data_IF_030218996718
#
_entry.id   IF_030218996718
#
_cell.length_a   1.000
_cell.length_b   1.000
_cell.length_c   1.000
_cell.angle_alpha   90.00
_cell.angle_beta   90.00
_cell.angle_gamma   90.00
#
_symmetry.space_group_name_H-M   'P 1'
#
loop_
_entity.id
_entity.type
_entity.pdbx_description
1 polymer ?
#
# COMPACT_ATOMS: atom_id res chain seq x y z
N UNK A 1 -13.23 69.59 -19.75
CA UNK A 1 -12.07 69.06 -20.91
C UNK A 1 -11.53 68.16 -20.21
N UNK A 2 -11.18 66.82 -19.89
CA UNK A 2 -11.77 65.66 -21.63
C UNK A 2 -12.04 64.21 -21.09
N UNK A 3 -12.71 63.53 -21.57
CA UNK A 3 -13.10 62.22 -21.25
C UNK A 3 -11.62 61.41 -22.23
N UNK A 4 -11.20 60.79 -21.32
CA UNK A 4 -10.74 59.43 -21.66
C UNK A 4 -10.84 57.94 -21.68
N UNK A 5 -11.76 57.45 -22.11
CA UNK A 5 -11.99 56.38 -21.90
C UNK A 5 -11.01 55.04 -22.69
N UNK A 6 -10.48 53.81 -22.02
CA UNK A 6 -9.94 52.89 -22.34
C UNK A 6 -10.28 51.83 -22.45
N UNK A 7 -11.18 50.98 -22.74
CA UNK A 7 -11.35 49.24 -22.10
C UNK A 7 -10.45 49.06 -23.39
N UNK A 8 -9.88 47.53 -22.47
CA UNK A 8 -10.24 46.29 -23.68
C UNK A 8 -10.79 45.01 -23.06
N UNK A 9 -11.42 44.13 -23.48
CA UNK A 9 -12.06 43.07 -23.03
C UNK A 9 -11.28 41.79 -23.12
N UNK A 10 -11.86 41.33 -21.92
CA UNK A 10 -11.31 39.68 -22.32
C UNK A 10 -11.95 38.62 -21.11
N UNK A 11 -12.89 37.95 -20.93
CA UNK A 11 -13.65 36.94 -19.98
C UNK A 11 -12.42 35.95 -20.66
N UNK A 12 -11.83 35.17 -19.50
CA UNK A 12 -11.41 34.11 -18.87
C UNK A 12 -12.43 33.04 -18.91
N UNK A 13 -13.32 32.61 -19.39
CA UNK A 13 -13.79 31.48 -19.48
C UNK A 13 -13.29 30.06 -19.73
N UNK A 14 -12.98 29.03 -18.71
CA UNK A 14 -13.09 27.40 -18.75
C UNK A 14 -12.01 26.85 -19.13
N UNK A 15 -11.06 26.99 -18.14
CA UNK A 15 -9.71 25.82 -17.81
C UNK A 15 -10.44 24.74 -17.01
N UNK A 16 -10.97 23.81 -17.87
CA UNK A 16 -11.42 22.45 -17.70
C UNK A 16 -10.05 21.71 -18.33
N UNK A 17 -8.95 21.66 -17.69
CA UNK A 17 -7.87 20.48 -18.16
C UNK A 17 -8.43 19.49 -17.78
N UNK A 18 -9.02 18.45 -18.67
CA UNK A 18 -8.96 17.11 -18.73
C UNK A 18 -7.83 16.19 -18.44
N UNK A 19 -7.45 15.53 -17.74
CA UNK A 19 -6.14 15.09 -16.82
C UNK A 19 -5.98 13.60 -18.31
N UNK A 20 -5.35 13.84 -19.18
CA UNK A 20 -4.95 13.35 -20.24
C UNK A 20 -3.51 12.71 -19.57
N UNK A 21 -3.69 11.49 -18.76
CA UNK A 21 -2.37 10.58 -18.45
C UNK A 21 -2.02 10.43 -19.78
N UNK A 22 -0.60 10.09 -19.80
CA UNK A 22 0.23 9.70 -21.00
C UNK A 22 0.33 7.72 -20.59
N UNK A 23 -0.20 7.20 -21.89
CA UNK A 23 -0.11 5.79 -21.81
C UNK A 23 0.82 5.05 -22.15
N UNK A 24 2.21 5.42 -22.12
CA UNK A 24 3.43 4.75 -22.43
C UNK A 24 4.46 5.06 -20.97
N UNK A 25 4.88 4.03 -20.46
CA UNK A 25 5.97 4.61 -19.52
C UNK A 25 7.42 5.12 -19.73
N UNK A 26 7.95 5.90 -19.20
CA UNK A 26 9.26 6.42 -19.78
C UNK A 26 10.75 5.60 -19.37
N UNK A 27 11.33 5.74 -21.07
CA UNK A 27 12.48 4.36 -20.93
C UNK A 27 13.65 4.59 -19.46
N UNK A 28 14.07 3.80 -19.29
CA UNK A 28 15.31 4.07 -18.10
C UNK A 28 16.27 4.48 -18.72
N UNK A 29 17.19 5.20 -17.69
CA UNK A 29 18.56 6.56 -17.98
C UNK A 29 19.33 5.24 -18.41
N UNK A 30 19.76 5.65 -19.64
CA UNK A 30 21.34 4.63 -19.86
C UNK A 30 22.44 5.55 -18.92
N UNK A 31 22.87 4.53 -18.24
CA UNK A 31 24.22 5.02 -17.12
C UNK A 31 25.22 4.19 -18.38
N UNK A 32 26.31 4.94 -18.35
CA UNK A 32 27.81 4.77 -19.02
C UNK A 32 28.70 3.67 -18.30
N UNK A 33 28.92 2.45 -18.63
CA UNK A 33 29.78 2.00 -18.00
C UNK A 33 31.13 2.32 -17.97
N UNK A 34 31.90 1.91 -16.48
CA UNK A 34 33.56 2.31 -16.19
C UNK A 34 33.77 0.56 -16.04
N UNK A 35 34.86 0.20 -16.54
CA UNK A 35 35.33 -1.15 -16.23
C UNK A 35 36.61 -0.99 -15.42
N UNK A 36 36.92 -2.16 -14.72
CA UNK A 36 37.52 -2.11 -13.61
C UNK A 36 38.74 -2.22 -13.44
N UNK A 37 39.77 -1.40 -12.75
CA UNK A 37 40.93 -1.39 -12.41
C UNK A 37 41.93 -2.16 -11.32
N UNK A 38 42.71 -2.94 -11.73
CA UNK A 38 43.52 -3.76 -10.45
C UNK A 38 44.63 -3.36 -10.38
N UNK A 39 45.06 -3.97 -9.55
CA UNK A 39 46.35 -3.99 -8.66
C UNK A 39 46.16 -2.73 -7.21
N UNK A 40 47.29 -3.03 -6.17
CA UNK A 40 48.16 -4.22 -5.76
C UNK A 40 48.07 -3.67 -3.83
N UNK A 41 48.18 -4.98 -3.52
CA UNK A 41 49.14 -5.03 -2.17
C UNK A 41 50.43 -4.45 -1.89
N UNK A 42 51.06 -4.50 -0.59
CA UNK A 42 51.61 -5.47 0.51
C UNK A 42 51.12 -4.94 1.78
N UNK A 43 51.77 -5.94 2.53
CA UNK A 43 51.59 -5.71 4.06
C UNK A 43 52.40 -5.06 4.66
N UNK A 44 52.28 -5.08 5.94
CA UNK A 44 53.09 -5.46 7.37
C UNK A 44 52.81 -4.64 8.56
N UNK A 45 52.84 -5.59 9.80
CA UNK A 45 52.50 -5.17 11.11
C UNK A 45 53.91 -4.17 11.87
N UNK A 46 54.03 -3.70 12.81
CA UNK A 46 54.38 -3.54 13.85
C UNK A 46 54.18 -2.39 14.85
N UNK A 47 54.23 -2.84 16.37
CA UNK A 47 53.91 -1.95 17.54
C UNK A 47 55.31 -1.19 18.06
N UNK A 48 55.35 -0.47 18.62
CA UNK A 48 54.95 -0.41 19.93
C UNK A 48 54.90 1.04 20.79
N UNK A 49 54.36 0.90 22.29
CA UNK A 49 53.39 1.98 22.99
C UNK A 49 55.26 2.82 23.88
N UNK A 50 55.06 3.62 24.19
CA UNK A 50 54.69 3.70 25.85
C UNK A 50 53.96 5.24 25.72
N UNK A 51 52.82 5.33 26.93
CA UNK A 51 52.35 5.88 28.11
C UNK A 51 53.08 7.20 28.50
N UNK A 52 52.30 8.39 29.61
CA UNK A 52 51.43 8.33 30.09
C UNK A 52 50.48 9.36 30.41
N UNK A 53 49.41 9.50 31.78
CA UNK A 53 48.54 10.29 31.70
C UNK A 53 48.76 11.48 32.16
N UNK A 54 48.09 12.44 32.72
CA UNK A 54 47.49 12.30 33.94
C UNK A 54 45.72 12.89 34.15
N UNK A 55 45.00 12.18 35.27
CA UNK A 55 43.74 12.54 35.35
C UNK A 55 43.40 13.25 36.68
N UNK A 56 42.64 14.21 36.79
CA UNK A 56 42.17 14.62 37.96
C UNK A 56 40.43 14.44 38.08
N UNK A 57 40.10 14.03 39.99
CA UNK A 57 39.03 13.86 39.69
C UNK A 57 37.23 14.52 40.15
N UNK A 58 36.39 13.27 39.85
CA UNK A 58 35.48 13.55 40.63
C UNK A 58 35.34 15.31 41.89
N UNK A 59 33.50 15.16 41.53
CA UNK A 59 32.57 15.97 42.22
C UNK A 59 31.47 16.24 41.87
N UNK A 60 30.33 16.36 42.17
CA UNK A 60 29.07 16.21 42.70
C UNK A 60 27.71 16.10 42.28
N UNK A 61 27.23 14.81 42.72
CA UNK A 61 25.77 15.18 42.69
C UNK A 61 24.45 15.99 43.34
N UNK A 62 23.81 16.83 42.03
CA UNK A 62 22.70 17.53 42.58
C UNK A 62 21.77 16.83 42.43
N UNK A 63 20.60 16.04 42.61
CA UNK A 63 19.28 15.52 42.43
C UNK A 63 18.39 16.81 42.82
N UNK A 64 17.60 16.78 41.51
CA UNK A 64 16.14 17.95 41.78
C UNK A 64 15.11 16.81 40.76
N UNK A 65 14.05 17.24 41.48
CA UNK A 65 13.17 16.52 41.75
C UNK A 65 11.95 16.04 40.57
N UNK A 66 11.58 14.58 40.54
CA UNK A 66 10.65 14.10 40.02
C UNK A 66 9.31 14.67 39.86
N UNK A 67 9.09 15.34 38.66
CA UNK A 67 7.33 15.19 38.15
C UNK A 67 7.30 13.54 37.61
N UNK A 68 6.09 13.22 37.42
CA UNK A 68 5.85 12.11 37.48
C UNK A 68 5.89 11.82 36.02
N UNK A 69 7.13 11.42 35.48
CA UNK A 69 7.21 10.88 33.83
C UNK A 69 6.20 9.57 33.39
N UNK A 70 4.91 10.66 33.18
CA UNK A 70 4.50 9.33 32.08
C UNK A 70 4.60 9.03 31.05
N UNK A 71 5.62 8.39 30.67
CA UNK A 71 6.17 7.27 29.20
C UNK A 71 5.51 7.66 28.17
N UNK A 72 6.10 8.32 27.00
CA UNK A 72 5.24 8.94 25.91
C UNK A 72 5.18 7.98 25.18
N UNK A 73 4.39 6.79 25.29
CA UNK A 73 4.55 5.53 24.36
C UNK A 73 3.79 6.59 22.33
N UNK A 74 4.94 7.25 22.44
CA UNK A 74 4.44 7.95 20.84
C UNK A 74 5.72 8.70 20.26
N UNK A 75 5.60 9.29 18.58
CA UNK A 75 6.38 9.55 18.35
C UNK A 75 6.94 10.85 19.08
N UNK A 76 8.00 10.66 19.22
CA UNK A 76 8.98 12.07 20.05
C UNK A 76 8.94 13.55 19.53
N UNK A 77 7.85 14.25 19.84
CA UNK A 77 7.70 16.20 19.53
C UNK A 77 9.00 16.44 19.88
N UNK A 78 9.74 17.18 19.00
CA UNK A 78 10.91 18.00 19.14
C UNK A 78 10.28 19.58 18.35
N UNK A 79 9.40 19.83 18.55
CA UNK A 79 9.27 21.59 18.75
C UNK A 79 9.75 22.34 19.66
N UNK A 80 10.72 23.61 19.22
CA UNK A 80 10.76 24.63 20.52
C UNK A 80 10.24 25.40 20.60
N UNK A 81 8.70 25.50 20.70
CA UNK A 81 7.96 26.36 20.77
C UNK A 81 7.38 26.07 22.24
N UNK A 82 7.49 26.90 23.04
CA UNK A 82 6.23 26.84 24.41
C UNK A 82 5.03 26.79 24.49
N UNK A 83 4.37 26.08 24.93
CA UNK A 83 2.74 25.86 25.19
C UNK A 83 2.44 27.18 25.15
N UNK A 84 1.26 27.81 24.52
CA UNK A 84 0.19 28.89 24.73
C UNK A 84 -0.87 28.30 24.91
N UNK A 85 -1.08 29.25 26.07
CA UNK A 85 -2.90 29.19 25.98
C UNK A 85 -3.91 30.01 25.02
N UNK A 86 -3.06 31.17 24.38
CA UNK A 86 -3.36 31.78 23.62
C UNK A 86 -3.63 31.95 22.32
N UNK A 87 -4.72 31.69 21.78
CA UNK A 87 -4.91 31.46 20.39
C UNK A 87 -3.90 32.51 19.16
N UNK A 88 -3.19 31.85 18.75
CA UNK A 88 -2.53 32.66 17.70
C UNK A 88 -3.06 32.87 16.28
N UNK A 89 -3.11 34.14 15.56
CA UNK A 89 -3.92 34.81 14.52
C UNK A 89 -4.01 33.47 13.34
N UNK A 90 -2.95 32.80 13.33
CA UNK A 90 -2.91 31.67 12.53
C UNK A 90 -4.17 30.29 12.57
N UNK A 91 -4.21 29.87 13.97
CA UNK A 91 -5.49 29.45 14.69
C UNK A 91 -6.69 30.13 14.12
N UNK A 92 -6.84 31.27 14.55
CA UNK A 92 -8.21 32.18 14.20
C UNK A 92 -8.63 31.90 12.43
N UNK A 93 -7.52 31.84 11.60
CA UNK A 93 -7.84 31.56 10.37
C UNK A 93 -7.72 30.13 9.91
N UNK A 94 -7.38 29.47 10.87
CA UNK A 94 -7.68 28.15 10.39
C UNK A 94 -9.00 27.73 10.89
N UNK A 95 -9.85 28.35 11.94
CA UNK A 95 -10.65 27.75 12.60
C UNK A 95 -12.01 28.58 11.89
N UNK A 96 -11.65 29.26 10.67
CA UNK A 96 -12.38 29.97 10.12
C UNK A 96 -12.69 28.94 8.74
N UNK A 97 -11.90 28.63 8.33
CA UNK A 97 -11.61 27.73 7.13
C UNK A 97 -12.76 26.56 6.75
N UNK A 98 -13.29 26.32 6.42
CA UNK A 98 -15.10 25.53 6.15
C UNK A 98 -14.28 24.48 5.31
N UNK A 99 -12.90 24.35 5.01
CA UNK A 99 -12.39 23.15 4.33
C UNK A 99 -11.59 21.96 5.52
N UNK A 100 -10.73 22.90 6.27
CA UNK A 100 -10.28 22.68 7.77
C UNK A 100 -11.33 22.16 8.68
N UNK A 101 -12.75 22.50 9.14
CA UNK A 101 -13.58 21.58 9.69
C UNK A 101 -13.92 20.98 9.08
N UNK A 102 -14.09 20.37 7.43
CA UNK A 102 -14.40 19.08 7.10
C UNK A 102 -13.39 18.10 7.26
N UNK A 103 -12.50 18.50 7.34
CA UNK A 103 -11.39 17.40 7.52
C UNK A 103 -11.07 17.29 9.16
N UNK A 104 -11.68 17.79 9.98
CA UNK A 104 -11.67 17.39 11.07
C UNK A 104 -12.88 16.65 11.76
N UNK A 105 -13.44 17.01 10.80
CA UNK A 105 -15.06 15.97 10.82
C UNK A 105 -15.07 14.59 10.43
N UNK A 106 -14.31 14.57 9.33
CA UNK A 106 -13.38 13.37 8.59
C UNK A 106 -12.56 12.40 9.73
N UNK A 107 -11.69 13.16 10.56
CA UNK A 107 -10.81 12.53 11.37
C UNK A 107 -11.28 12.30 12.87
N UNK A 108 -12.20 12.65 13.11
CA UNK A 108 -13.22 12.98 14.16
C UNK A 108 -12.49 13.12 15.68
N UNK A 109 -13.20 13.10 16.94
CA UNK A 109 -12.43 13.42 18.04
C UNK A 109 -11.18 12.33 18.04
N UNK A 110 -10.63 13.01 18.78
CA UNK A 110 -8.97 12.17 19.21
C UNK A 110 -8.92 11.81 20.39
N UNK A 111 -8.80 10.31 20.66
CA UNK A 111 -9.03 10.42 22.04
C UNK A 111 -7.86 9.86 22.44
N UNK A 112 -7.15 10.39 23.43
CA UNK A 112 -5.61 10.39 23.89
C UNK A 112 -5.38 9.01 24.57
N UNK A 113 -6.43 8.15 25.28
CA UNK A 113 -7.08 6.97 25.93
C UNK A 113 -6.13 5.58 24.95
N UNK A 114 -6.15 5.88 23.80
CA UNK A 114 -5.66 5.17 23.09
C UNK A 114 -6.24 3.76 22.35
N UNK A 115 -7.41 3.55 21.77
CA UNK A 115 -7.64 2.82 20.62
C UNK A 115 -7.59 3.39 19.57
N UNK A 116 -6.74 3.07 18.28
CA UNK A 116 -7.14 3.57 17.33
C UNK A 116 -7.64 3.18 16.07
N UNK A 117 -8.92 3.24 16.59
CA UNK A 117 -9.72 2.84 15.22
C UNK A 117 -10.36 4.04 14.75
N UNK A 118 -10.17 4.36 13.70
CA UNK A 118 -10.90 5.22 13.09
C UNK A 118 -12.21 5.19 13.05
N UNK A 119 -13.25 6.34 13.47
CA UNK A 119 -14.72 6.07 13.19
C UNK A 119 -15.16 6.20 11.88
N UNK A 120 -14.97 5.54 11.26
CA UNK A 120 -15.70 5.08 10.02
C UNK A 120 -17.48 5.67 9.67
N UNK A 121 -17.65 6.69 9.78
CA UNK A 121 -18.75 7.53 9.71
C UNK A 121 -20.10 6.33 8.63
N UNK A 122 -19.38 5.60 7.74
CA UNK A 122 -20.39 4.60 7.27
C UNK A 122 -20.05 3.32 7.49
N UNK A 123 -20.63 2.99 8.52
CA UNK A 123 -20.74 1.49 9.34
C UNK A 123 -22.56 1.59 9.05
N UNK A 124 -22.75 1.30 7.78
CA UNK A 124 -24.63 0.24 7.65
C UNK A 124 -24.14 -1.11 7.80
N UNK A 125 -24.72 -1.82 8.83
CA UNK A 125 -24.87 -2.76 8.48
C UNK A 125 -23.63 -4.01 8.41
N UNK A 126 -23.22 -4.72 9.48
CA UNK A 126 -22.47 -5.76 9.75
C UNK A 126 -22.97 -6.98 9.06
N UNK A 127 -22.90 -7.27 7.46
CA UNK A 127 -23.33 -8.23 6.79
C UNK A 127 -21.50 -9.35 7.12
N UNK A 128 -21.90 -10.48 7.92
CA UNK A 128 -20.67 -11.09 8.06
C UNK A 128 -19.97 -11.71 6.71
N UNK A 129 -19.15 -10.92 6.30
CA UNK A 129 -18.63 -11.39 4.85
C UNK A 129 -17.51 -12.25 5.18
N UNK A 130 -17.74 -13.66 3.93
CA UNK A 130 -16.34 -14.55 4.33
C UNK A 130 -14.64 -13.90 3.83
N UNK A 131 -14.84 -12.95 3.54
CA UNK A 131 -13.45 -12.25 3.25
C UNK A 131 -13.23 -11.60 4.86
N UNK A 132 -11.72 -11.62 4.73
CA UNK A 132 -11.09 -10.68 6.25
C UNK A 132 -11.36 -9.14 6.52
N UNK A 133 -12.11 -8.73 7.33
CA UNK A 133 -12.55 -7.37 7.16
C UNK A 133 -11.19 -6.27 7.69
N UNK A 134 -9.76 -6.43 7.43
CA UNK A 134 -8.98 -5.74 7.36
C UNK A 134 -9.30 -4.20 6.44
N UNK A 135 -9.17 -3.05 7.67
CA UNK A 135 -10.03 -1.72 6.97
C UNK A 135 -9.42 -1.01 5.94
N UNK A 136 -7.81 -1.74 5.82
CA UNK A 136 -7.08 -1.70 4.33
C UNK A 136 -6.83 -2.20 3.06
N UNK A 137 -7.64 -1.79 1.87
CA UNK A 137 -7.60 -2.65 1.01
C UNK A 137 -6.24 -3.13 0.17
N UNK A 138 -5.23 -2.49 0.46
CA UNK A 138 -4.16 -2.99 -0.35
C UNK A 138 -3.62 -4.07 0.58
N UNK A 139 -3.61 -4.19 2.23
CA UNK A 139 -3.67 -5.41 3.33
C UNK A 139 -4.47 -6.50 2.58
N UNK A 140 -6.12 -5.87 2.21
CA UNK A 140 -6.56 -7.47 1.44
C UNK A 140 -6.83 -8.20 0.35
N UNK A 141 -5.86 -7.33 -1.25
CA UNK A 141 -5.25 -7.78 -2.33
C UNK A 141 -3.80 -8.02 -1.45
N UNK A 142 -2.78 -8.30 -0.60
CA UNK A 142 -1.49 -8.73 -0.26
C UNK A 142 -1.83 -10.06 0.10
N UNK A 143 -3.25 -10.12 1.29
CA UNK A 143 -3.46 -11.89 2.15
C UNK A 143 -4.40 -12.50 0.83
N UNK A 144 -5.02 -11.86 0.24
CA UNK A 144 -5.76 -12.37 -0.91
C UNK A 144 -4.64 -13.28 -1.72
N UNK A 145 -3.82 -12.52 -2.39
CA UNK A 145 -2.67 -12.83 -3.21
C UNK A 145 -1.57 -14.40 -2.54
N UNK A 146 -1.49 -14.23 -1.17
CA UNK A 146 -0.79 -15.06 -0.52
C UNK A 146 -1.68 -16.15 -0.03
N UNK A 147 -2.87 -16.43 0.14
CA UNK A 147 -3.86 -17.18 0.08
C UNK A 147 -3.84 -18.01 -0.70
N UNK A 148 -3.47 -17.12 -2.30
CA UNK A 148 -4.21 -18.41 -3.71
C UNK A 148 -3.02 -18.83 -4.25
N UNK A 149 -1.83 -18.09 -3.77
CA UNK A 149 -0.70 -18.90 -3.87
C UNK A 149 -0.29 -19.84 -3.36
N UNK A 150 -0.44 -20.06 -2.29
CA UNK A 150 -0.46 -20.92 -0.73
C UNK A 150 -1.07 -22.14 -1.48
N UNK A 151 -2.44 -21.80 -1.77
CA UNK A 151 -3.35 -23.13 -2.06
C UNK A 151 -3.18 -23.59 -3.72
N UNK A 152 -2.88 -22.92 -4.14
CA UNK A 152 -1.64 -23.45 -5.75
C UNK A 152 -0.93 -24.03 -5.67
N UNK A 153 0.17 -23.71 -4.92
CA UNK A 153 1.43 -24.74 -4.17
C UNK A 153 1.02 -25.82 -3.64
N UNK A 154 -0.14 -26.06 -2.53
CA UNK A 154 -0.66 -27.40 -2.48
C UNK A 154 -1.15 -28.04 -3.34
N UNK A 155 -1.86 -27.26 -4.02
CA UNK A 155 -2.57 -27.97 -5.25
C UNK A 155 -1.60 -28.93 -6.12
N UNK A 156 -0.48 -28.10 -6.35
CA UNK A 156 0.43 -28.65 -7.53
C UNK A 156 1.66 -29.67 -6.34
N UNK A 157 1.55 -29.53 -5.05
CA UNK A 157 1.96 -30.52 -4.73
C UNK A 157 1.11 -32.48 -4.59
N UNK A 158 -0.13 -31.56 -4.22
CA UNK A 158 -1.36 -32.86 -4.63
C UNK A 158 -1.33 -33.66 -6.20
N UNK A 159 -0.52 -32.91 -6.67
CA UNK A 159 -1.01 -33.38 -8.04
C UNK A 159 0.20 -34.80 -8.04
N UNK A 160 -0.55 -35.96 -8.12
CA UNK A 160 -0.04 -37.34 -8.35
C UNK A 160 -0.39 -37.85 -7.57
N UNK A 161 -0.76 -37.45 -6.09
CA UNK A 161 -1.49 -38.44 -5.15
C UNK A 161 -2.72 -39.40 -5.71
N UNK A 162 -3.19 -40.30 -5.44
CA UNK A 162 -4.73 -40.89 -5.90
C UNK A 162 -5.38 -40.49 -5.65
N UNK A 163 -5.91 -39.88 -4.57
CA UNK A 163 -6.44 -39.32 -3.52
C UNK A 163 -6.62 -37.73 -4.32
N UNK A 164 -6.35 -37.37 -5.35
CA UNK A 164 -6.32 -35.85 -6.03
C UNK A 164 -7.62 -35.45 -6.60
N UNK A 165 -8.42 -34.84 -5.89
CA UNK A 165 -9.27 -34.12 -6.68
C UNK A 165 -10.05 -34.00 -8.20
N UNK A 166 -8.73 -33.35 -8.18
CA UNK A 166 -8.12 -32.40 -9.66
C UNK A 166 -7.73 -31.21 -9.60
N UNK A 167 -7.28 -30.62 -10.15
CA UNK A 167 -6.77 -29.17 -10.39
C UNK A 167 -8.14 -28.06 -10.47
N UNK A 168 -7.44 -27.03 -9.76
CA UNK A 168 -8.60 -25.97 -9.84
C UNK A 168 -8.01 -24.70 -10.08
N UNK A 169 -6.88 -24.15 -10.38
CA UNK A 169 -5.85 -23.25 -10.82
C UNK A 169 -5.27 -23.57 -12.20
N UNK A 170 -5.67 -22.72 -13.15
CA UNK A 170 -6.12 -23.41 -14.85
C UNK A 170 -4.83 -22.19 -15.57
N UNK A 171 -4.21 -22.56 -16.27
CA UNK A 171 -3.75 -21.42 -17.22
C UNK A 171 -4.58 -21.36 -18.62
N UNK A 172 -4.03 -20.23 -19.24
CA UNK A 172 -5.14 -19.87 -20.13
C UNK A 172 -5.45 -20.82 -21.12
N UNK A 173 -4.26 -21.25 -21.22
CA UNK A 173 -4.63 -22.59 -22.55
C UNK A 173 -5.60 -23.74 -21.83
N UNK A 174 -5.21 -23.92 -21.02
CA UNK A 174 -6.40 -24.61 -20.29
C UNK A 174 -7.53 -24.27 -20.48
N UNK A 175 -7.69 -23.39 -19.73
CA UNK A 175 -8.90 -22.62 -19.87
C UNK A 175 -9.73 -22.29 -21.60
N UNK A 176 -8.96 -22.38 -22.45
CA UNK A 176 -9.42 -21.91 -23.77
C UNK A 176 -9.71 -22.98 -24.68
N UNK A 177 -8.70 -24.46 -23.75
CA UNK A 177 -9.23 -25.77 -24.11
C UNK A 177 -10.70 -25.98 -23.76
N UNK A 178 -10.97 -25.73 -22.78
CA UNK A 178 -12.04 -25.87 -22.04
C UNK A 178 -13.13 -25.35 -22.69
N UNK A 179 -13.26 -24.16 -23.03
CA UNK A 179 -14.47 -23.20 -23.68
C UNK A 179 -14.57 -24.06 -25.12
N UNK A 180 -13.37 -24.25 -25.82
CA UNK A 180 -13.70 -24.63 -27.21
C UNK A 180 -14.56 -26.48 -26.79
N UNK A 181 -14.03 -27.10 -26.03
CA UNK A 181 -15.02 -28.54 -25.61
C UNK A 181 -16.15 -27.83 -25.18
N UNK A 182 -16.27 -26.92 -24.36
CA UNK A 182 -18.34 -26.31 -24.10
C UNK A 182 -18.33 -25.72 -25.41
N UNK A 183 -17.97 -25.21 -25.84
CA UNK A 183 -18.89 -23.58 -26.70
C UNK A 183 -18.92 -24.57 -27.93
N UNK A 184 -17.99 -25.40 -28.90
CA UNK A 184 -17.69 -25.70 -29.99
C UNK A 184 -18.39 -27.38 -30.49
N UNK A 185 -17.82 -27.97 -29.11
CA UNK A 185 -18.12 -29.62 -28.87
C UNK A 185 -18.95 -29.52 -28.26
N UNK A 186 -20.00 -28.78 -27.55
CA UNK A 186 -21.25 -28.73 -26.72
C UNK A 186 -20.98 -29.47 -25.46
N UNK A 187 -20.18 -30.67 -25.14
CA UNK A 187 -19.46 -31.54 -23.79
C UNK A 187 -20.05 -31.06 -23.05
N UNK A 188 -20.85 -31.66 -21.81
CA UNK A 188 -21.40 -31.54 -20.44
C UNK A 188 -20.24 -31.03 -19.53
N UNK A 189 -20.32 -30.11 -18.64
CA UNK A 189 -19.47 -29.70 -17.92
C UNK A 189 -18.40 -30.47 -16.85
N UNK A 190 -19.12 -31.34 -16.50
CA UNK A 190 -18.85 -32.29 -15.48
C UNK A 190 -17.79 -33.87 -16.31
N UNK A 191 -17.97 -33.99 -17.70
CA UNK A 191 -17.30 -34.61 -18.93
C UNK A 191 -15.65 -33.56 -19.24
N UNK A 192 -15.86 -32.35 -19.08
CA UNK A 192 -14.83 -31.71 -19.81
C UNK A 192 -13.59 -31.78 -18.19
N UNK A 193 -14.24 -31.16 -17.06
CA UNK A 193 -14.08 -31.25 -16.14
C UNK A 193 -12.95 -32.76 -15.57
N UNK A 194 -13.58 -34.04 -16.02
CA UNK A 194 -13.39 -34.98 -16.03
C UNK A 194 -11.32 -35.20 -17.09
N UNK A 195 -12.04 -34.75 -18.48
CA UNK A 195 -11.13 -34.74 -19.44
C UNK A 195 -9.61 -33.82 -19.33
N UNK A 196 -10.15 -32.87 -18.55
CA UNK A 196 -9.42 -31.94 -18.17
C UNK A 196 -8.60 -32.43 -16.96
N UNK A 197 -9.18 -33.08 -15.95
CA UNK A 197 -8.13 -33.46 -15.03
C UNK A 197 -8.54 -32.14 -14.09
N UNK A 198 -9.68 -31.59 -13.87
CA UNK A 198 -9.82 -30.47 -13.20
C UNK A 198 -10.58 -31.07 -12.02
N UNK A 199 -10.85 -30.30 -11.01
CA UNK A 199 -11.87 -30.62 -9.46
C UNK A 199 -13.36 -30.20 -9.88
N UNK A 200 -14.19 -30.87 -9.81
CA UNK A 200 -15.62 -30.77 -9.79
C UNK A 200 -15.95 -29.17 -9.72
N UNK A 201 -16.61 -28.49 -10.72
CA UNK A 201 -17.48 -27.21 -10.41
C UNK A 201 -16.08 -26.04 -10.68
N UNK A 202 -14.79 -26.68 -11.09
CA UNK A 202 -14.08 -25.61 -11.71
C UNK A 202 -14.94 -24.93 -12.45
N UNK A 203 -15.33 -25.53 -13.76
CA UNK A 203 -15.91 -24.98 -14.57
C UNK A 203 -17.41 -23.63 -14.73
N UNK A 204 -17.67 -24.27 -13.73
CA UNK A 204 -19.12 -23.83 -13.16
C UNK A 204 -18.57 -21.77 -12.18
N UNK A 205 -17.17 -22.26 -11.92
CA UNK A 205 -16.75 -20.72 -11.93
C UNK A 205 -16.33 -19.83 -12.66
N UNK A 206 -15.96 -20.62 -13.82
CA UNK A 206 -15.91 -19.36 -14.91
C UNK A 206 -17.33 -19.33 -15.45
N UNK A 207 -18.92 -19.63 -15.18
CA UNK A 207 -19.86 -18.91 -15.31
C UNK A 207 -20.39 -20.03 -16.60
N UNK A 208 -21.98 -19.46 -16.19
CA UNK A 208 -22.69 -20.09 -17.48
C UNK A 208 -22.34 -20.38 -19.45
N UNK A 209 -22.52 -20.58 -20.10
CA UNK A 209 -22.41 -20.60 -21.15
C UNK A 209 -22.79 -19.16 -21.76
N UNK A 210 -21.97 -18.42 -22.55
CA UNK A 210 -22.05 -16.97 -22.69
C UNK A 210 -21.42 -16.01 -22.13
N UNK A 211 -21.53 -15.98 -20.87
CA UNK A 211 -20.44 -15.09 -19.97
C UNK A 211 -19.43 -15.05 -20.74
N UNK A 212 -18.97 -16.17 -20.41
CA UNK A 212 -17.36 -16.29 -21.03
C UNK A 212 -16.80 -16.67 -22.41
N UNK A 213 -16.69 -16.39 -23.09
CA UNK A 213 -16.22 -16.59 -24.04
C UNK A 213 -15.01 -16.51 -24.78
N UNK A 214 -14.63 -17.33 -25.78
CA UNK A 214 -13.18 -17.59 -26.37
C UNK A 214 -12.92 -16.01 -27.34
N UNK A 215 -11.82 -15.43 -26.90
CA UNK A 215 -11.70 -14.00 -27.59
C UNK A 215 -11.46 -14.61 -28.51
N UNK A 216 -11.97 -14.00 -30.14
CA UNK A 216 -11.26 -14.32 -31.61
C UNK A 216 -10.29 -13.77 -31.71
#
# INVERSE_FOLDING_TARGET
MGSGASKPVRSAAGAATRRQYPKSAPPPPKTPAVAPKKAKQPAANTTPSPTPSPKPSQAQAQAQSQAPRSTPQGPTYHSTEEPSTTKSNAIDLDGRDPDFAASLRTIGPVDPSGNFSHPNPYNRGTVQTVFPTSSNPALLVVTARQRINKAAAEESNAVGNANFAGRQFLDSLTIHQALTMRDQQGLPIGEIERMLRLKQGTMGKLGEKGIVSRAG
#
